data_IF_721613364151
#
_entry.id   IF_721613364151
#
_cell.length_a   1.000
_cell.length_b   1.000
_cell.length_c   1.000
_cell.angle_alpha   90.00
_cell.angle_beta   90.00
_cell.angle_gamma   90.00
#
_symmetry.space_group_name_H-M   'P 1'
#
loop_
_entity.id
_entity.type
_entity.pdbx_description
1 polymer ?
#
# COMPACT_ATOMS: atom_id res chain seq x y z
N UNK A 1 -37.95 -36.07 -57.05
CA UNK A 1 -36.47 -36.96 -56.28
C UNK A 1 -35.71 -34.88 -56.40
N UNK A 2 -35.83 -34.19 -57.65
CA UNK A 2 -34.89 -32.88 -57.60
C UNK A 2 -35.09 -31.90 -56.79
N UNK A 3 -36.03 -31.53 -56.41
CA UNK A 3 -36.81 -30.61 -55.46
C UNK A 3 -36.70 -30.38 -54.13
N UNK A 4 -36.22 -32.20 -53.75
CA UNK A 4 -36.10 -32.22 -52.39
C UNK A 4 -34.92 -31.88 -51.80
N UNK A 5 -33.47 -32.50 -53.08
CA UNK A 5 -32.38 -31.91 -52.93
C UNK A 5 -32.07 -30.73 -52.88
N UNK A 6 -32.66 -29.84 -53.71
CA UNK A 6 -32.51 -28.68 -53.78
C UNK A 6 -32.74 -27.44 -52.45
N UNK A 7 -33.83 -28.10 -51.78
CA UNK A 7 -34.11 -27.41 -50.62
C UNK A 7 -33.30 -27.61 -49.32
N UNK A 8 -32.96 -28.98 -49.51
CA UNK A 8 -31.98 -29.57 -48.24
C UNK A 8 -30.72 -28.47 -48.40
N UNK A 9 -30.06 -28.50 -49.77
CA UNK A 9 -28.94 -27.86 -50.01
C UNK A 9 -29.52 -26.02 -49.64
N UNK A 10 -30.34 -25.56 -49.89
CA UNK A 10 -30.67 -24.41 -49.25
C UNK A 10 -30.33 -24.34 -48.21
N UNK A 11 -31.12 -24.92 -47.30
CA UNK A 11 -31.01 -24.96 -46.02
C UNK A 11 -29.68 -25.17 -45.40
N UNK A 12 -28.76 -25.99 -45.55
CA UNK A 12 -27.53 -26.48 -45.16
C UNK A 12 -26.54 -25.43 -45.43
N UNK A 13 -26.62 -24.41 -46.80
CA UNK A 13 -25.85 -22.97 -47.03
C UNK A 13 -26.14 -22.29 -46.20
N UNK A 14 -27.83 -21.95 -45.30
CA UNK A 14 -28.42 -21.09 -44.76
C UNK A 14 -27.73 -20.89 -43.27
N UNK A 15 -27.73 -22.58 -43.26
CA UNK A 15 -27.39 -22.96 -41.37
C UNK A 15 -25.63 -22.73 -41.36
N UNK A 16 -25.13 -23.03 -42.79
CA UNK A 16 -23.61 -22.97 -42.35
C UNK A 16 -23.24 -21.21 -42.68
N UNK A 17 -24.27 -20.64 -43.33
CA UNK A 17 -24.18 -18.74 -43.22
C UNK A 17 -24.45 -18.67 -41.80
N UNK A 18 -25.59 -19.04 -40.95
CA UNK A 18 -25.54 -18.43 -39.57
C UNK A 18 -24.35 -18.74 -38.76
N UNK A 19 -23.58 -20.11 -39.00
CA UNK A 19 -22.31 -20.79 -38.38
C UNK A 19 -21.22 -20.09 -38.62
N UNK A 20 -20.49 -19.10 -39.48
CA UNK A 20 -19.48 -18.68 -39.78
C UNK A 20 -19.18 -17.55 -38.77
N UNK A 21 -18.16 -17.86 -38.09
CA UNK A 21 -17.48 -17.17 -37.23
C UNK A 21 -17.96 -15.69 -37.24
N UNK A 22 -18.37 -14.99 -36.53
CA UNK A 22 -18.22 -13.19 -37.00
C UNK A 22 -16.87 -13.18 -36.68
N UNK A 23 -16.04 -13.25 -37.67
CA UNK A 23 -14.70 -12.24 -37.18
C UNK A 23 -15.23 -10.84 -37.27
N UNK A 24 -14.68 -11.10 -35.74
CA UNK A 24 -14.69 -9.64 -34.75
C UNK A 24 -13.25 -9.09 -35.17
N UNK A 25 -13.45 -8.35 -36.15
CA UNK A 25 -12.49 -7.87 -36.19
C UNK A 25 -11.90 -6.85 -34.71
N UNK A 26 -10.94 -7.03 -34.48
CA UNK A 26 -10.28 -6.06 -33.39
C UNK A 26 -10.67 -4.79 -33.27
N UNK A 27 -11.18 -3.97 -32.71
CA UNK A 27 -11.75 -2.90 -32.99
C UNK A 27 -10.23 -2.17 -32.27
N UNK A 28 -9.72 -1.17 -32.97
CA UNK A 28 -8.27 -0.39 -32.12
C UNK A 28 -9.04 0.39 -30.65
N UNK A 29 -8.05 0.49 -29.95
CA UNK A 29 -8.60 1.02 -28.54
C UNK A 29 -8.92 2.64 -28.81
N UNK A 30 -8.30 3.27 -30.01
CA UNK A 30 -8.51 4.64 -30.05
C UNK A 30 -10.19 4.56 -30.78
N UNK A 31 -10.60 3.71 -31.82
CA UNK A 31 -11.82 3.44 -32.29
C UNK A 31 -13.11 3.74 -30.89
N UNK A 32 -12.82 2.65 -29.67
CA UNK A 32 -13.17 2.07 -28.96
C UNK A 32 -13.79 3.50 -28.70
N UNK A 33 -12.40 4.08 -27.77
CA UNK A 33 -12.37 5.46 -26.87
C UNK A 33 -13.39 6.46 -28.38
N UNK A 34 -13.54 6.82 -29.56
CA UNK A 34 -13.92 7.06 -30.08
C UNK A 34 -15.09 7.27 -30.15
N UNK A 35 -15.84 6.30 -29.81
CA UNK A 35 -17.38 6.24 -29.53
C UNK A 35 -17.96 6.51 -28.28
N UNK A 36 -17.21 6.75 -27.27
CA UNK A 36 -17.34 7.27 -26.07
C UNK A 36 -17.31 8.87 -25.82
N UNK A 37 -16.79 9.49 -27.36
CA UNK A 37 -16.76 10.97 -26.99
C UNK A 37 -17.97 11.65 -26.30
N UNK A 38 -17.63 12.70 -25.22
CA UNK A 38 -19.03 13.38 -25.15
C UNK A 38 -18.52 14.30 -25.25
N UNK A 39 -19.78 15.46 -25.61
CA UNK A 39 -19.61 16.99 -26.46
C UNK A 39 -18.38 17.90 -25.47
N UNK A 40 -17.58 18.19 -26.89
CA UNK A 40 -16.25 19.40 -26.28
C UNK A 40 -15.21 18.31 -25.33
N UNK A 41 -15.12 17.23 -25.85
CA UNK A 41 -13.81 16.38 -25.97
C UNK A 41 -13.12 16.86 -26.54
N UNK A 42 -11.79 17.56 -26.62
CA UNK A 42 -10.71 18.05 -27.35
C UNK A 42 -9.91 16.96 -27.78
N UNK A 43 -9.57 16.20 -26.80
CA UNK A 43 -8.11 15.39 -26.93
C UNK A 43 -8.25 13.76 -26.18
N UNK A 44 -8.23 12.42 -26.45
CA UNK A 44 -8.09 11.25 -26.04
C UNK A 44 -6.61 10.67 -25.72
N UNK A 45 -6.27 10.03 -24.81
CA UNK A 45 -4.92 9.67 -24.52
C UNK A 45 -5.20 8.16 -24.18
N UNK A 46 -4.75 7.05 -24.93
CA UNK A 46 -4.57 5.81 -24.02
C UNK A 46 -3.32 5.96 -22.61
N UNK A 47 -3.92 6.04 -21.92
CA UNK A 47 -2.71 5.71 -20.35
C UNK A 47 -2.16 5.11 -20.73
N UNK A 48 -2.92 3.40 -20.65
CA UNK A 48 -2.66 2.17 -20.08
C UNK A 48 -3.08 0.82 -20.40
N UNK A 49 -2.79 0.18 -20.81
CA UNK A 49 -3.16 -0.93 -21.45
C UNK A 49 -3.06 -2.12 -20.78
N UNK A 50 -3.76 -2.94 -19.38
CA UNK A 50 -3.52 -3.51 -18.17
C UNK A 50 -4.58 -4.90 -18.16
N UNK A 51 -3.91 -6.32 -18.16
CA UNK A 51 -4.48 -7.28 -18.11
C UNK A 51 -5.14 -7.60 -16.96
N UNK A 52 -6.74 -8.13 -16.69
CA UNK A 52 -6.92 -8.08 -14.82
C UNK A 52 -7.99 -9.75 -15.23
N UNK A 53 -7.54 -10.67 -14.41
CA UNK A 53 -8.63 -11.71 -14.18
C UNK A 53 -9.00 -12.33 -16.04
N UNK A 54 -7.56 -12.09 -16.87
CA UNK A 54 -7.67 -12.77 -17.70
C UNK A 54 -8.08 -11.82 -19.10
N UNK A 55 -8.31 -11.06 -18.88
CA UNK A 55 -9.46 -9.76 -19.39
C UNK A 55 -8.76 -8.82 -20.10
N UNK A 56 -7.82 -8.52 -20.70
CA UNK A 56 -7.62 -7.00 -21.05
C UNK A 56 -8.43 -5.71 -21.32
N UNK A 57 -7.93 -4.32 -20.64
CA UNK A 57 -8.79 -3.39 -20.63
C UNK A 57 -7.91 -2.35 -20.83
N UNK A 58 -8.37 -1.26 -21.43
CA UNK A 58 -7.70 -0.02 -22.16
C UNK A 58 -8.13 1.60 -20.97
N UNK A 59 -7.09 1.72 -20.25
CA UNK A 59 -7.56 3.08 -19.35
C UNK A 59 -7.55 4.08 -20.52
N UNK A 60 -8.48 5.16 -21.08
CA UNK A 60 -8.36 6.07 -21.60
C UNK A 60 -8.71 7.51 -21.07
N UNK A 61 -7.98 8.31 -21.18
CA UNK A 61 -8.23 9.72 -20.98
C UNK A 61 -9.05 10.90 -22.13
N UNK A 62 -9.80 11.61 -21.27
CA UNK A 62 -10.68 12.25 -22.31
C UNK A 62 -10.18 13.49 -21.74
N UNK A 63 -9.96 15.37 -21.80
CA UNK A 63 -9.72 16.17 -22.02
C UNK A 63 -10.82 16.65 -22.50
N UNK A 64 -11.57 17.46 -22.07
CA UNK A 64 -12.65 18.27 -22.11
C UNK A 64 -12.23 19.91 -22.05
N UNK A 65 -13.22 20.40 -22.87
CA UNK A 65 -13.41 21.87 -22.79
C UNK A 65 -13.04 22.38 -21.33
N UNK A 66 -14.51 21.66 -20.74
CA UNK A 66 -14.59 22.32 -19.73
C UNK A 66 -13.82 21.02 -18.72
N UNK A 67 -13.56 21.78 -17.46
CA UNK A 67 -12.34 20.55 -16.82
C UNK A 67 -13.08 19.64 -16.13
N UNK A 68 -14.14 19.63 -15.47
CA UNK A 68 -14.78 19.14 -14.74
C UNK A 68 -15.62 17.77 -15.42
N UNK A 69 -15.24 18.06 -16.87
CA UNK A 69 -16.10 16.91 -17.74
C UNK A 69 -14.85 15.92 -18.31
N UNK A 70 -13.78 16.20 -18.00
CA UNK A 70 -12.44 15.39 -18.30
C UNK A 70 -12.16 14.79 -17.11
N UNK A 71 -11.48 13.63 -17.55
CA UNK A 71 -11.56 12.39 -16.60
C UNK A 71 -10.89 11.00 -17.75
N UNK A 72 -11.17 10.13 -16.25
CA UNK A 72 -10.96 8.15 -17.21
C UNK A 72 -12.05 7.69 -17.44
N UNK A 73 -12.17 6.99 -18.75
CA UNK A 73 -12.80 5.57 -18.77
C UNK A 73 -11.99 4.19 -18.96
N UNK A 74 -12.86 3.46 -18.11
CA UNK A 74 -12.07 2.21 -18.79
C UNK A 74 -13.31 1.40 -19.65
N UNK A 75 -12.14 0.59 -20.84
CA UNK A 75 -13.15 -0.44 -21.79
C UNK A 75 -12.24 -1.69 -21.79
N UNK A 76 -13.12 -2.54 -21.63
CA UNK A 76 -12.46 -4.17 -21.95
C UNK A 76 -12.49 -4.32 -23.20
N UNK A 77 -11.56 -5.39 -23.74
CA UNK A 77 -10.97 -5.40 -25.21
C UNK A 77 -12.05 -5.64 -26.14
N UNK A 78 -13.58 -6.04 -25.45
CA UNK A 78 -14.59 -6.37 -26.80
C UNK A 78 -15.26 -5.04 -26.72
N UNK A 79 -14.82 -3.58 -26.05
CA UNK A 79 -15.49 -2.27 -26.26
C UNK A 79 -16.32 -2.18 -25.08
N UNK A 80 -16.71 -3.03 -24.29
CA UNK A 80 -17.70 -3.00 -23.13
C UNK A 80 -17.17 -1.65 -22.01
N UNK A 81 -17.78 -0.84 -21.67
CA UNK A 81 -17.51 0.51 -20.92
C UNK A 81 -17.97 -0.22 -19.34
N UNK A 82 -16.56 -0.08 -18.70
CA UNK A 82 -16.78 -0.62 -17.50
C UNK A 82 -17.06 0.30 -16.22
N UNK A 83 -18.01 0.08 -15.62
CA UNK A 83 -19.28 1.26 -14.89
C UNK A 83 -19.20 0.50 -13.80
N UNK A 84 -18.65 -0.97 -13.22
CA UNK A 84 -18.37 -1.65 -11.97
C UNK A 84 -17.49 -0.89 -10.91
N UNK A 85 -17.44 -0.39 -10.09
CA UNK A 85 -16.83 0.24 -8.85
C UNK A 85 -16.05 -0.79 -8.76
N UNK A 86 -15.93 -2.07 -8.51
CA UNK A 86 -14.57 -2.89 -7.89
C UNK A 86 -14.01 -3.26 -9.27
N UNK A 87 -14.09 -3.65 -10.43
CA UNK A 87 -13.62 -3.94 -11.34
C UNK A 87 -12.54 -2.67 -12.03
N UNK A 88 -13.31 -1.28 -11.54
CA UNK A 88 -12.53 -0.39 -12.16
C UNK A 88 -11.68 0.20 -11.11
N UNK A 89 -11.71 -0.08 -9.62
CA UNK A 89 -10.33 -0.25 -8.75
C UNK A 89 -9.65 -0.98 -9.01
N UNK A 90 -9.81 -2.33 -9.33
CA UNK A 90 -8.76 -3.01 -9.90
C UNK A 90 -7.86 -2.56 -10.95
N UNK A 91 -8.78 -2.46 -11.69
CA UNK A 91 -8.01 -2.26 -12.97
C UNK A 91 -7.11 -0.99 -12.82
N UNK A 92 -7.87 -0.23 -12.49
CA UNK A 92 -6.90 1.20 -12.26
C UNK A 92 -5.68 1.03 -10.84
N UNK A 93 -5.89 -0.04 -9.73
CA UNK A 93 -4.71 -0.30 -9.11
C UNK A 93 -3.63 -0.87 -9.75
N UNK A 94 -4.09 -1.81 -10.47
CA UNK A 94 -3.07 -2.13 -11.69
C UNK A 94 -2.03 -1.19 -12.30
N UNK A 95 -3.14 -0.51 -12.82
CA UNK A 95 -2.38 0.94 -13.68
C UNK A 95 -1.83 1.72 -13.03
N UNK A 96 -2.33 1.68 -11.43
CA UNK A 96 -0.99 2.64 -11.00
C UNK A 96 0.58 2.04 -10.38
N UNK A 97 -0.02 0.87 -10.08
CA UNK A 97 1.29 -0.20 -9.86
C UNK A 97 2.00 -0.42 -10.56
N UNK A 98 1.77 -0.23 -11.92
CA UNK A 98 2.48 -0.99 -13.14
C UNK A 98 3.41 0.75 -13.38
N UNK A 99 2.52 1.62 -13.72
CA UNK A 99 3.43 3.10 -13.72
C UNK A 99 4.28 3.25 -12.33
N UNK A 100 4.01 3.49 -11.23
CA UNK A 100 5.21 2.84 -10.44
C UNK A 100 6.07 2.33 -10.06
N UNK A 101 6.04 1.04 -10.60
CA UNK A 101 7.34 -0.01 -11.16
C UNK A 101 7.77 0.41 -12.61
N UNK A 102 7.72 0.88 -13.07
CA UNK A 102 8.32 1.54 -14.14
C UNK A 102 9.14 3.02 -13.29
N UNK A 103 8.67 3.67 -12.73
CA UNK A 103 9.37 4.51 -12.46
C UNK A 103 10.39 3.82 -10.90
N UNK A 104 10.27 3.02 -10.69
CA UNK A 104 11.86 2.67 -9.77
C UNK A 104 12.58 2.17 -10.52
N UNK A 105 13.76 3.03 -9.97
CA UNK A 105 15.15 2.98 -10.15
C UNK A 105 15.69 1.45 -9.64
N UNK A 106 16.39 0.87 -10.59
CA UNK A 106 17.33 0.06 -9.95
C UNK A 106 17.59 -0.14 -8.48
N UNK A 107 18.03 0.87 -8.15
CA UNK A 107 18.49 1.04 -6.86
C UNK A 107 17.72 1.13 -5.37
N UNK A 108 16.42 1.31 -6.10
CA UNK A 108 15.08 1.31 -5.26
C UNK A 108 15.02 -0.35 -4.89
N UNK A 109 15.02 -0.96 -6.02
CA UNK A 109 14.74 -2.14 -6.03
C UNK A 109 16.20 -3.39 -5.18
N UNK A 110 17.34 -2.66 -5.30
CA UNK A 110 18.29 -3.03 -4.86
C UNK A 110 18.23 -2.79 -3.21
N UNK A 111 17.51 -1.91 -2.62
CA UNK A 111 16.93 -0.78 -1.37
C UNK A 111 16.46 -1.93 -0.68
N UNK A 112 15.02 -2.63 -1.28
CA UNK A 112 14.61 -3.58 -1.00
C UNK A 112 15.47 -5.12 -0.96
N UNK A 113 16.19 -4.91 -1.55
CA UNK A 113 17.02 -6.52 -1.31
C UNK A 113 18.08 -6.18 -0.10
N UNK A 114 18.61 -5.23 0.09
CA UNK A 114 19.49 -4.77 1.39
C UNK A 114 18.48 -4.96 2.29
N UNK A 115 17.49 -4.76 2.80
CA UNK A 115 16.58 -4.43 3.40
C UNK A 115 16.17 -6.35 3.64
N UNK A 116 15.93 -7.01 2.36
CA UNK A 116 15.74 -8.36 3.11
C UNK A 116 17.08 -8.92 3.45
N UNK A 117 18.17 -8.96 3.05
CA UNK A 117 19.42 -8.94 3.56
C UNK A 117 19.80 -8.71 4.94
N UNK A 118 19.97 -7.25 5.21
CA UNK A 118 19.96 -7.05 6.44
C UNK A 118 18.76 -7.56 7.52
N UNK A 119 17.73 -8.13 7.15
CA UNK A 119 16.44 -9.03 8.20
C UNK A 119 17.55 -10.21 8.10
N UNK A 120 17.91 -11.06 7.63
CA UNK A 120 18.73 -12.32 7.53
C UNK A 120 19.68 -12.40 8.40
N UNK A 121 20.40 -10.83 8.23
CA UNK A 121 21.19 -10.83 9.24
C UNK A 121 21.23 -10.70 10.75
N UNK A 122 20.28 -10.07 10.94
CA UNK A 122 19.33 -9.95 11.98
C UNK A 122 19.22 -11.09 12.95
N UNK A 123 18.54 -11.80 12.58
CA UNK A 123 18.08 -12.86 12.68
C UNK A 123 19.08 -14.20 13.04
N UNK A 124 20.41 -14.18 11.92
CA UNK A 124 21.79 -14.92 12.10
C UNK A 124 21.91 -14.43 13.64
N UNK A 125 22.37 -13.01 13.90
CA UNK A 125 23.00 -12.60 15.00
C UNK A 125 21.77 -12.64 16.44
N UNK A 126 20.58 -13.05 16.12
CA UNK A 126 19.81 -12.74 17.82
C UNK A 126 19.41 -13.88 17.69
N UNK A 127 19.96 -15.00 16.99
CA UNK A 127 18.60 -16.39 17.21
C UNK A 127 19.57 -16.76 18.07
N UNK A 128 21.12 -16.88 18.26
CA UNK A 128 22.33 -17.78 19.14
C UNK A 128 21.68 -17.15 20.54
N UNK A 129 21.89 -15.63 20.69
CA UNK A 129 21.55 -14.90 21.56
C UNK A 129 20.54 -15.22 22.36
N UNK A 130 19.81 -14.97 21.58
CA UNK A 130 18.11 -15.59 22.14
C UNK A 130 18.27 -17.11 22.87
N UNK A 131 19.14 -18.28 22.08
CA UNK A 131 19.70 -19.76 22.83
C UNK A 131 20.34 -19.25 23.85
N UNK A 132 21.29 -18.48 23.76
CA UNK A 132 22.36 -18.73 24.77
C UNK A 132 21.47 -17.75 26.35
N UNK A 133 20.10 -16.71 26.20
CA UNK A 133 19.53 -16.93 27.03
C UNK A 133 18.93 -17.54 27.22
N UNK A 134 18.33 -18.38 27.17
CA UNK A 134 17.24 -19.31 27.52
C UNK A 134 18.32 -20.51 28.10
N UNK A 135 19.39 -20.65 27.81
CA UNK A 135 20.26 -21.82 28.27
C UNK A 135 20.69 -20.94 29.56
N UNK A 136 21.11 -19.54 29.83
CA UNK A 136 21.53 -19.28 31.21
C UNK A 136 20.20 -19.02 32.10
N UNK A 137 18.88 -18.66 31.89
CA UNK A 137 17.85 -19.13 32.11
C UNK A 137 17.86 -20.64 33.30
N UNK A 138 18.02 -21.26 32.15
CA UNK A 138 17.89 -23.05 32.68
C UNK A 138 19.05 -23.27 33.39
N UNK A 139 20.39 -22.60 33.13
CA UNK A 139 21.25 -22.92 34.21
C UNK A 139 20.76 -21.97 35.59
N UNK A 140 20.35 -20.86 35.82
CA UNK A 140 19.79 -20.25 36.80
C UNK A 140 18.67 -21.36 37.50
N UNK A 141 17.70 -22.15 37.22
CA UNK A 141 16.90 -22.54 37.61
C UNK A 141 17.87 -23.50 37.99
N UNK A 142 18.40 -24.61 37.17
CA UNK A 142 19.58 -25.59 37.97
C UNK A 142 20.25 -25.28 38.93
N UNK A 143 20.68 -23.92 39.05
CA UNK A 143 21.56 -23.65 40.29
C UNK A 143 20.80 -23.72 41.64
N UNK A 144 19.66 -23.25 41.15
CA UNK A 144 18.30 -23.18 42.51
C UNK A 144 18.10 -24.61 43.19
N UNK A 145 17.94 -25.45 42.18
CA UNK A 145 17.22 -26.64 42.67
C UNK A 145 17.96 -27.41 42.82
N UNK A 146 19.35 -27.98 42.25
CA UNK A 146 19.93 -28.84 41.99
C UNK A 146 21.41 -28.91 42.32
N UNK A 147 22.31 -27.45 42.31
CA UNK A 147 23.81 -27.50 42.56
C UNK A 147 24.01 -27.33 43.98
N UNK A 148 23.59 -28.80 44.73
CA UNK A 148 23.63 -28.38 45.79
C UNK A 148 24.58 -30.00 46.32
N UNK A 149 25.56 -29.72 47.74
CA UNK A 149 26.26 -31.19 47.78
C UNK A 149 25.89 -31.47 49.44
N UNK A 150 25.55 -32.72 49.96
CA UNK A 150 25.47 -33.00 51.30
C UNK A 150 26.60 -33.70 51.83
N UNK A 151 26.85 -32.56 52.82
CA UNK A 151 28.21 -33.09 53.46
C UNK A 151 28.60 -33.37 55.19
N UNK A 152 28.82 -34.66 55.00
CA UNK A 152 28.57 -35.66 56.60
C UNK A 152 28.94 -34.77 57.35
N UNK A 153 28.03 -34.19 58.40
CA UNK A 153 27.99 -33.70 59.84
C UNK A 153 27.54 -32.36 59.89
N UNK A 154 27.40 -31.60 58.43
CA UNK A 154 27.52 -30.21 58.10
C UNK A 154 26.53 -30.00 57.59
N UNK A 155 25.52 -31.01 57.10
CA UNK A 155 24.39 -30.84 55.84
C UNK A 155 24.19 -30.58 54.95
N UNK A 156 23.22 -30.05 54.22
CA UNK A 156 23.54 -29.74 52.79
C UNK A 156 23.49 -28.23 52.41
N UNK A 157 24.68 -28.25 51.55
CA UNK A 157 25.48 -27.05 50.92
C UNK A 157 24.80 -26.54 49.55
N UNK A 158 24.36 -25.60 49.06
CA UNK A 158 23.79 -25.12 47.89
C UNK A 158 24.67 -23.95 47.32
N UNK A 159 24.94 -24.19 46.38
CA UNK A 159 25.77 -23.20 45.19
C UNK A 159 25.03 -21.93 45.14
N UNK A 160 23.39 -22.18 45.17
CA UNK A 160 22.12 -20.86 45.04
C UNK A 160 22.66 -19.95 46.28
N UNK A 161 23.01 -20.62 47.53
CA UNK A 161 22.91 -19.63 48.41
C UNK A 161 23.65 -18.96 48.59
N UNK A 162 24.93 -19.40 48.27
CA UNK A 162 26.63 -18.96 48.32
C UNK A 162 25.93 -17.74 47.07
N UNK A 163 25.46 -18.30 46.25
CA UNK A 163 25.26 -16.64 44.94
C UNK A 163 24.17 -15.62 45.89
N UNK A 164 23.29 -16.31 46.01
CA UNK A 164 22.74 -15.10 46.71
C UNK A 164 22.77 -14.30 47.66
N UNK A 165 23.67 -14.70 48.63
CA UNK A 165 24.52 -14.19 49.52
C UNK A 165 25.46 -13.49 49.49
N UNK A 166 26.51 -13.79 47.89
CA UNK A 166 27.39 -12.80 47.26
C UNK A 166 26.50 -11.50 46.53
N UNK A 167 25.33 -12.09 45.55
CA UNK A 167 24.57 -11.06 44.95
C UNK A 167 23.12 -11.15 45.34
N UNK A 168 22.60 -10.56 46.28
CA UNK A 168 21.21 -10.72 46.31
C UNK A 168 20.41 -10.32 44.80
N UNK A 169 20.93 -10.01 44.20
CA UNK A 169 20.06 -9.27 42.73
C UNK A 169 19.71 -10.41 42.02
N UNK A 170 20.33 -11.31 41.95
CA UNK A 170 20.30 -12.53 41.16
C UNK A 170 18.42 -12.68 40.70
N UNK A 171 17.93 -12.60 41.34
CA UNK A 171 16.57 -12.62 41.12
C UNK A 171 16.22 -11.43 40.18
N UNK A 172 16.63 -10.12 40.26
CA UNK A 172 16.60 -9.29 39.02
C UNK A 172 17.38 -10.08 37.77
N UNK A 173 18.51 -10.55 37.46
CA UNK A 173 19.27 -11.09 36.28
C UNK A 173 17.70 -12.17 36.20
N UNK A 174 17.20 -13.16 36.13
CA UNK A 174 16.81 -13.74 36.10
C UNK A 174 15.38 -13.05 35.37
N UNK A 175 14.77 -12.21 35.84
CA UNK A 175 13.41 -11.44 35.12
C UNK A 175 13.91 -10.85 33.61
N UNK A 176 15.28 -10.23 34.01
CA UNK A 176 15.81 -9.40 32.89
C UNK A 176 16.13 -10.59 31.97
N UNK A 177 16.83 -11.60 32.31
CA UNK A 177 16.80 -12.36 31.07
C UNK A 177 15.48 -12.85 30.79
N UNK A 178 14.89 -13.23 31.11
CA UNK A 178 13.54 -13.50 30.73
C UNK A 178 12.65 -12.79 29.88
N UNK A 179 12.63 -11.49 30.42
CA UNK A 179 11.84 -10.48 29.54
C UNK A 179 12.92 -9.90 28.03
N UNK A 180 14.41 -10.90 28.49
CA UNK A 180 15.36 -10.56 27.04
C UNK A 180 14.84 -11.19 26.50
N UNK A 181 14.71 -12.58 26.51
CA UNK A 181 14.62 -13.59 25.55
C UNK A 181 13.36 -13.72 24.81
N UNK A 182 12.27 -12.73 25.58
CA UNK A 182 10.58 -12.45 24.93
C UNK A 182 10.89 -11.52 23.53
N UNK A 183 11.78 -10.46 23.75
CA UNK A 183 12.07 -9.25 22.97
C UNK A 183 12.95 -10.02 22.05
N UNK A 184 14.12 -10.68 22.47
CA UNK A 184 14.91 -11.69 21.44
C UNK A 184 13.74 -12.24 20.30
N UNK A 185 12.97 -13.38 21.29
CA UNK A 185 11.92 -13.62 20.48
C UNK A 185 11.32 -12.92 19.52
N UNK A 186 10.60 -11.81 19.90
CA UNK A 186 9.85 -10.80 19.04
C UNK A 186 10.87 -10.01 17.49
N UNK A 187 11.86 -9.98 17.91
CA UNK A 187 12.68 -8.98 17.03
C UNK A 187 13.50 -10.17 15.96
N UNK A 188 13.28 -11.63 16.05
CA UNK A 188 14.00 -12.51 15.51
C UNK A 188 12.26 -12.77 14.50
N UNK A 189 11.69 -12.86 15.14
CA UNK A 189 10.04 -13.35 14.24
C UNK A 189 9.82 -12.33 13.61
N UNK A 190 10.22 -10.81 13.84
CA UNK A 190 10.22 -9.66 12.90
C UNK A 190 10.64 -9.67 11.84
N UNK A 191 12.17 -10.35 12.08
CA UNK A 191 13.22 -10.23 11.00
C UNK A 191 12.77 -11.43 9.55
N UNK A 192 11.90 -12.33 10.55
CA UNK A 192 11.28 -13.72 9.85
C UNK A 192 10.25 -13.28 8.87
N UNK A 193 9.18 -12.20 9.13
CA UNK A 193 8.83 -11.96 8.88
C UNK A 193 8.37 -11.04 7.49
N UNK A 194 9.72 -9.84 7.75
CA UNK A 194 10.17 -9.53 6.34
C UNK A 194 10.93 -10.63 5.49
N UNK A 195 11.80 -11.32 6.06
CA UNK A 195 12.24 -12.30 5.01
C UNK A 195 11.48 -13.43 4.33
N UNK A 196 10.23 -13.59 4.80
CA UNK A 196 9.16 -14.61 3.99
C UNK A 196 8.59 -13.30 3.14
N UNK A 197 8.10 -11.96 3.27
CA UNK A 197 7.33 -11.02 2.77
C UNK A 197 7.93 -10.37 1.40
N UNK A 198 9.22 -10.27 2.04
CA UNK A 198 9.76 -9.13 1.21
C UNK A 198 10.37 -10.14 -0.49
N UNK A 199 10.56 -11.23 -0.66
CA UNK A 199 11.02 -11.95 -1.79
C UNK A 199 9.65 -11.65 -2.76
N UNK A 200 8.56 -11.81 -2.25
CA UNK A 200 7.15 -11.59 -2.78
C UNK A 200 7.26 -9.89 -3.58
N UNK A 201 7.08 -9.51 -2.76
CA UNK A 201 7.51 -7.66 -3.04
C UNK A 201 8.28 -7.87 -4.00
N UNK A 202 9.55 -7.68 -4.14
CA UNK A 202 10.59 -7.66 -5.04
C UNK A 202 9.97 -8.24 -6.49
N UNK A 203 9.70 -9.96 -6.40
CA UNK A 203 9.46 -10.51 -7.42
C UNK A 203 8.20 -9.50 -8.36
N UNK A 204 7.33 -9.47 -7.70
CA UNK A 204 6.11 -8.81 -8.02
C UNK A 204 6.76 -7.68 -8.97
N UNK A 205 7.26 -6.86 -7.72
CA UNK A 205 7.95 -4.93 -9.04
C UNK A 205 8.53 -5.54 -9.67
N UNK A 206 9.17 -6.54 -9.82
CA UNK A 206 10.02 -7.03 -11.18
C UNK A 206 9.41 -7.42 -12.21
N UNK A 207 8.26 -7.93 -11.89
CA UNK A 207 7.24 -8.75 -13.14
C UNK A 207 6.13 -6.95 -13.56
N UNK A 208 5.99 -6.63 -12.88
CA UNK A 208 5.30 -5.26 -13.40
C UNK A 208 6.12 -4.37 -13.64
N UNK A 209 7.32 -4.28 -13.84
CA UNK A 209 8.95 -3.44 -14.39
C UNK A 209 8.58 -3.85 -15.77
N UNK A 210 8.54 -5.08 -15.93
CA UNK A 210 8.71 -6.38 -16.98
C UNK A 210 7.52 -6.33 -17.99
N UNK A 211 6.41 -5.18 -17.61
CA UNK A 211 5.24 -5.13 -18.41
C UNK A 211 4.15 -6.49 -17.88
N UNK A 212 4.49 -8.01 -16.74
CA UNK A 212 3.71 -8.58 -16.95
C UNK A 212 2.24 -7.99 -15.82
N UNK A 213 1.53 -8.98 -16.02
CA UNK A 213 -0.37 -8.97 -15.38
C UNK A 213 0.39 -8.80 -13.46
N UNK A 214 -0.46 -7.99 -12.74
CA UNK A 214 -0.20 -8.16 -11.32
C UNK A 214 -0.61 -9.16 -11.12
N UNK A 215 0.06 -9.59 -9.85
CA UNK A 215 -0.45 -10.58 -8.99
C UNK A 215 -1.15 -10.01 -7.80
N UNK A 216 -2.33 -10.40 -8.08
CA UNK A 216 -3.41 -10.14 -7.39
C UNK A 216 -3.13 -10.16 -5.84
N UNK A 217 -2.27 -11.13 -5.26
CA UNK A 217 -1.60 -10.70 -3.61
C UNK A 217 -0.71 -9.86 -3.76
N UNK A 218 0.01 -9.08 -4.64
CA UNK A 218 1.02 -8.64 -4.81
C UNK A 218 0.95 -7.00 -3.59
N UNK A 219 -0.34 -6.24 -3.51
CA UNK A 219 -0.76 -5.25 -2.79
C UNK A 219 -0.95 -5.82 -1.39
N UNK A 220 -1.41 -6.98 -0.68
CA UNK A 220 -1.40 -7.34 0.57
C UNK A 220 -0.39 -7.71 0.49
N UNK A 221 1.02 -8.70 -0.07
CA UNK A 221 2.39 -8.99 0.26
C UNK A 221 3.41 -7.59 0.41
N UNK A 222 2.87 -6.36 -0.28
CA UNK A 222 3.30 -5.26 0.05
C UNK A 222 2.69 -4.80 1.50
N UNK A 223 1.50 -4.42 1.64
CA UNK A 223 1.13 -4.14 3.01
C UNK A 223 1.97 -4.83 4.28
N UNK A 224 1.54 -5.88 4.21
CA UNK A 224 1.72 -7.12 5.06
C UNK A 224 3.84 -6.81 4.98
N UNK A 225 4.60 -6.66 3.98
CA UNK A 225 5.99 -6.52 3.97
C UNK A 225 6.14 -5.32 4.75
N UNK A 226 5.43 -4.07 4.15
CA UNK A 226 5.67 -2.59 5.10
C UNK A 226 5.23 -3.32 6.53
N UNK A 227 4.06 -3.54 7.09
CA UNK A 227 3.67 -3.71 8.32
C UNK A 227 4.63 -4.50 8.86
N UNK A 228 5.47 -5.63 8.78
CA UNK A 228 6.70 -6.59 9.13
C UNK A 228 7.78 -5.67 8.75
N UNK A 229 8.00 -4.99 7.94
CA UNK A 229 9.21 -4.10 8.04
C UNK A 229 9.36 -3.60 8.99
N UNK A 230 8.21 -2.16 9.64
CA UNK A 230 7.99 -1.38 10.25
C UNK A 230 8.04 -2.22 11.82
N UNK A 231 7.68 -3.64 12.05
CA UNK A 231 7.84 -3.95 13.47
C UNK A 231 9.15 -4.05 13.48
N UNK A 232 10.03 -4.58 12.63
CA UNK A 232 11.42 -5.04 12.16
C UNK A 232 12.03 -3.54 12.92
N UNK A 233 11.87 -2.38 12.29
CA UNK A 233 12.39 -1.13 12.96
C UNK A 233 12.21 -1.03 14.36
N UNK A 234 11.12 -0.74 14.78
CA UNK A 234 10.70 -0.50 16.51
C UNK A 234 11.20 -1.77 16.87
N UNK A 235 11.49 -3.29 17.25
CA UNK A 235 12.00 -4.18 17.53
C UNK A 235 13.37 -3.92 17.72
N UNK A 236 13.89 -2.77 16.61
CA UNK A 236 15.89 -2.97 16.67
C UNK A 236 16.05 -1.59 17.35
N UNK A 237 14.97 -1.02 17.46
CA UNK A 237 15.49 0.51 17.93
C UNK A 237 15.25 0.12 19.72
N UNK A 238 14.03 -0.20 20.08
CA UNK A 238 14.17 -1.37 21.38
C UNK A 238 14.78 -1.41 21.91
N UNK A 239 15.22 -2.87 21.48
CA UNK A 239 16.22 -3.94 21.43
C UNK A 239 17.78 -3.05 21.92
N UNK A 240 17.98 -2.31 20.99
CA UNK A 240 19.46 -1.53 21.20
C UNK A 240 19.73 -0.92 22.46
N UNK A 241 18.62 -0.08 23.15
CA UNK A 241 18.08 0.86 24.27
C UNK A 241 18.89 -0.47 25.65
N UNK A 242 17.56 -1.90 25.21
CA UNK A 242 17.85 -2.59 26.25
C UNK A 242 18.84 -3.46 26.52
N UNK A 243 19.80 -3.77 25.90
CA UNK A 243 20.46 -4.16 25.50
C UNK A 243 21.77 -3.27 26.59
N UNK A 244 22.12 -2.30 26.54
CA UNK A 244 22.80 -1.45 27.38
C UNK A 244 22.50 -2.32 28.84
N UNK A 245 21.45 -2.42 29.23
CA UNK A 245 20.88 -2.08 30.77
C UNK A 245 20.85 -4.10 31.15
N UNK A 246 21.35 -4.51 29.96
CA UNK A 246 20.80 -6.21 30.66
C UNK A 246 23.00 -6.33 30.84
N UNK A 247 23.50 -5.89 29.80
CA UNK A 247 25.23 -5.62 29.66
C UNK A 247 25.01 -5.45 30.91
N UNK A 248 25.14 -4.26 32.13
CA UNK A 248 25.37 -3.90 32.82
C UNK A 248 24.52 -5.02 34.29
N UNK A 249 23.20 -5.82 33.99
CA UNK A 249 23.19 -6.25 34.71
C UNK A 249 23.90 -7.67 34.99
N UNK A 250 24.54 -8.01 33.97
CA UNK A 250 25.27 -9.44 33.53
C UNK A 250 26.05 -9.26 33.78
N UNK A 251 27.41 -8.39 33.83
CA UNK A 251 28.81 -7.80 34.06
C UNK A 251 28.47 -7.94 36.05
N UNK A 252 27.16 -7.13 36.68
CA UNK A 252 27.60 -7.08 38.16
C UNK A 252 27.34 -8.86 38.49
N UNK A 253 26.23 -9.09 37.76
CA UNK A 253 26.38 -10.68 37.96
C UNK A 253 27.83 -11.63 38.27
N UNK A 254 28.05 -11.65 36.95
CA UNK A 254 29.34 -12.18 36.39
C UNK A 254 30.40 -11.92 37.79
N UNK A 255 30.98 -10.45 37.44
CA UNK A 255 31.78 -10.56 38.80
C UNK A 255 31.23 -10.91 39.98
N UNK A 256 29.83 -10.86 40.39
CA UNK A 256 29.76 -11.27 41.70
C UNK A 256 29.80 -12.91 42.19
N UNK A 257 28.94 -13.32 40.95
CA UNK A 257 29.27 -14.81 41.05
C UNK A 257 30.39 -15.32 41.52
N UNK A 258 31.09 -14.83 40.53
CA UNK A 258 32.75 -15.23 40.53
C UNK A 258 33.21 -15.07 41.83
N UNK A 259 32.83 -14.05 42.41
CA UNK A 259 33.59 -13.88 43.67
C UNK A 259 33.27 -14.94 44.54
N UNK A 260 31.94 -15.14 44.21
CA UNK A 260 31.52 -16.17 45.05
C UNK A 260 31.99 -17.76 44.79
N UNK A 261 32.75 -18.01 43.96
CA UNK A 261 33.20 -19.41 43.53
C UNK A 261 34.60 -19.77 44.11
N UNK A 262 34.85 -19.14 45.05
CA UNK A 262 35.92 -18.93 46.42
C UNK A 262 35.04 -20.06 47.39
N UNK A 263 33.57 -20.65 47.36
CA UNK A 263 32.65 -21.25 48.30
C UNK A 263 33.36 -22.24 48.37
N UNK A 264 34.23 -22.72 48.94
CA UNK A 264 34.30 -24.33 49.58
C UNK A 264 32.85 -25.35 49.14
N UNK A 265 33.62 -26.23 48.44
CA UNK A 265 32.62 -27.56 47.90
C UNK A 265 31.88 -27.17 46.69
N UNK A 266 31.13 -26.24 46.84
CA UNK A 266 29.85 -25.79 45.97
C UNK A 266 30.92 -24.44 44.84
N UNK A 267 31.62 -24.01 44.50
CA UNK A 267 32.65 -23.31 44.19
C UNK A 267 32.80 -23.45 42.61
N UNK A 268 32.85 -25.04 42.13
CA UNK A 268 33.08 -25.54 40.80
C UNK A 268 31.64 -24.93 39.69
N UNK A 269 30.21 -25.16 40.83
CA UNK A 269 29.17 -25.31 40.39
C UNK A 269 28.75 -23.58 39.92
N UNK A 270 29.62 -22.71 41.08
CA UNK A 270 29.63 -21.57 40.82
C UNK A 270 30.22 -20.76 40.00
N UNK A 271 31.62 -21.08 39.68
CA UNK A 271 32.38 -20.95 38.65
C UNK A 271 31.60 -21.25 36.99
N UNK A 272 31.26 -22.33 37.01
CA UNK A 272 30.60 -22.61 35.55
C UNK A 272 29.46 -22.17 35.50
N UNK A 273 28.57 -21.27 35.89
CA UNK A 273 27.37 -20.76 36.30
C UNK A 273 28.05 -19.27 35.51
N UNK A 274 29.27 -18.88 36.31
CA UNK A 274 29.63 -17.41 36.26
C UNK A 274 30.55 -17.73 34.65
N UNK A 275 31.01 -18.35 34.65
CA UNK A 275 31.21 -18.57 32.79
C UNK A 275 30.22 -18.33 31.69
N UNK A 276 29.26 -19.15 32.44
CA UNK A 276 27.97 -19.25 31.42
C UNK A 276 27.87 -17.77 31.15
N UNK A 277 27.64 -17.01 32.06
CA UNK A 277 26.85 -15.36 32.21
C UNK A 277 28.12 -14.87 31.31
N UNK A 278 29.22 -14.75 31.87
CA UNK A 278 30.11 -14.25 31.31
C UNK A 278 29.88 -14.49 29.60
N UNK A 279 29.73 -14.91 29.09
CA UNK A 279 29.76 -15.39 27.49
C UNK A 279 28.59 -15.40 27.34
N UNK A 280 27.33 -15.11 27.94
CA UNK A 280 26.27 -14.46 27.27
C UNK A 280 26.27 -12.94 27.58
N UNK A 281 27.31 -12.52 28.44
CA UNK A 281 27.55 -10.84 28.16
C UNK A 281 28.05 -10.42 27.43
N UNK A 282 29.04 -11.31 26.52
CA UNK A 282 30.30 -10.92 25.68
C UNK A 282 29.07 -11.08 24.10
N UNK A 283 28.10 -12.49 24.19
CA UNK A 283 27.51 -12.14 22.98
C UNK A 283 26.28 -10.75 23.11
N UNK A 284 25.94 -10.36 23.79
CA UNK A 284 25.20 -9.54 24.11
C UNK A 284 25.66 -7.87 23.43
N UNK A 285 27.32 -8.08 24.42
CA UNK A 285 27.85 -7.04 23.59
C UNK A 285 27.69 -6.90 22.15
N UNK A 286 28.07 -8.10 21.42
CA UNK A 286 28.04 -8.09 20.49
C UNK A 286 27.21 -7.95 19.04
N UNK A 287 25.99 -8.11 19.64
CA UNK A 287 24.40 -7.83 19.03
C UNK A 287 24.12 -7.00 19.74
N UNK A 288 25.04 -5.82 20.46
CA UNK A 288 24.31 -4.49 20.94
C UNK A 288 25.15 -3.66 19.45
N UNK A 289 26.31 -4.38 19.60
CA UNK A 289 27.00 -3.44 18.15
C UNK A 289 26.00 -3.43 17.18
N UNK A 290 25.79 -4.75 16.66
CA UNK A 290 24.91 -5.08 15.66
C UNK A 290 23.80 -4.58 15.07
N UNK A 291 23.02 -4.17 16.50
CA UNK A 291 21.73 -3.55 16.70
C UNK A 291 21.76 -2.62 16.37
N UNK A 292 22.99 -1.19 16.81
CA UNK A 292 23.02 -0.37 16.08
C UNK A 292 23.25 -0.49 14.60
N UNK A 293 24.08 -0.70 14.21
CA UNK A 293 24.10 -0.92 13.01
C UNK A 293 22.90 -0.91 12.34
N UNK A 294 22.51 -2.16 12.58
CA UNK A 294 20.60 -2.71 12.00
C UNK A 294 19.80 -1.67 11.90
N UNK A 295 19.84 -0.44 13.08
CA UNK A 295 18.66 0.64 12.86
C UNK A 295 19.19 1.36 12.32
N UNK A 296 20.53 2.19 11.69
CA UNK A 296 20.96 3.11 11.08
C UNK A 296 20.59 2.80 9.52
N UNK A 297 20.75 1.41 9.48
CA UNK A 297 20.74 0.51 7.87
C UNK A 297 18.98 0.54 7.40
N UNK A 298 18.27 0.27 8.33
CA UNK A 298 16.80 0.25 8.64
C UNK A 298 16.59 1.46 8.07
N UNK A 299 16.81 2.42 9.06
CA UNK A 299 15.98 4.12 9.11
C UNK A 299 16.21 4.48 7.58
N UNK A 300 17.55 4.53 7.07
CA UNK A 300 17.48 4.67 5.65
C UNK A 300 16.98 4.29 4.54
N UNK A 301 16.95 2.66 4.96
CA UNK A 301 16.11 2.07 3.63
C UNK A 301 14.52 2.11 3.94
N UNK A 302 13.93 2.72 5.52
CA UNK A 302 12.42 3.13 5.32
C UNK A 302 11.46 4.06 4.65
N UNK A 303 12.60 4.99 4.90
CA UNK A 303 12.56 6.38 4.36
C UNK A 303 12.27 6.33 2.68
N UNK A 304 13.17 5.39 1.87
CA UNK A 304 13.28 5.15 0.66
C UNK A 304 11.73 4.35 0.28
N UNK A 305 11.08 3.55 1.18
CA UNK A 305 9.98 2.30 0.72
C UNK A 305 8.84 3.09 1.04
N UNK A 306 9.04 4.37 1.48
CA UNK A 306 7.73 4.70 2.08
C UNK A 306 7.19 5.55 0.67
N UNK A 307 8.20 6.23 0.34
CA UNK A 307 8.26 7.27 -1.23
C UNK A 307 7.44 6.67 -2.15
N UNK A 308 7.76 5.23 -2.51
CA UNK A 308 7.51 4.66 -3.72
C UNK A 308 6.38 4.16 -3.04
N UNK A 309 5.76 3.46 -1.81
CA UNK A 309 4.06 2.83 -1.92
C UNK A 309 3.31 4.22 -1.79
N UNK A 310 4.13 5.69 -1.06
CA UNK A 310 3.10 6.50 -1.55
C UNK A 310 2.77 7.26 -2.42
N UNK A 311 3.56 7.27 -3.03
CA UNK A 311 3.39 7.55 -4.76
C UNK A 311 2.49 7.00 -6.08
N UNK A 312 2.70 5.36 -5.41
CA UNK A 312 1.49 4.21 -5.97
C UNK A 312 -0.10 4.60 -5.52
N UNK A 313 -0.31 4.94 -4.29
CA UNK A 313 -1.54 5.00 -3.33
C UNK A 313 -2.10 5.90 -4.11
N UNK A 314 -1.02 7.63 -4.10
CA UNK A 314 -1.29 8.88 -4.61
C UNK A 314 -1.81 8.68 -5.97
N UNK A 315 -1.23 8.12 -6.84
CA UNK A 315 -1.64 7.51 -8.02
C UNK A 315 -2.64 6.80 -8.32
N UNK A 316 -2.85 5.94 -7.47
CA UNK A 316 -4.38 5.05 -7.70
C UNK A 316 -5.78 5.94 -7.40
N UNK A 317 -5.29 6.79 -5.92
CA UNK A 317 -6.55 8.03 -5.86
C UNK A 317 -6.60 9.01 -6.76
N UNK A 318 -6.21 9.47 -7.65
CA UNK A 318 -5.88 10.38 -8.73
C UNK A 318 -6.33 9.50 -10.23
N UNK A 319 -5.94 8.33 -10.39
CA UNK A 319 -6.49 7.85 -11.14
C UNK A 319 -7.99 7.40 -11.16
N UNK A 320 -8.78 6.84 -9.70
CA UNK A 320 -10.18 6.62 -9.22
C UNK A 320 -10.76 7.42 -9.51
N UNK A 321 -10.27 8.88 -8.87
CA UNK A 321 -11.22 10.59 -8.70
C UNK A 321 -11.38 10.59 -10.35
N UNK A 322 -10.54 10.56 -11.04
CA UNK A 322 -10.74 10.84 -12.16
C UNK A 322 -11.56 10.35 -13.52
N UNK A 323 -11.34 8.73 -12.93
CA UNK A 323 -12.79 7.88 -13.53
C UNK A 323 -13.81 8.27 -12.97
N UNK A 324 -13.88 8.69 -11.42
CA UNK A 324 -15.55 8.95 -10.74
C UNK A 324 -16.15 10.41 -11.31
N UNK A 325 -15.32 11.04 -11.53
CA UNK A 325 -15.55 12.64 -12.19
C UNK A 325 -16.51 12.38 -13.42
N UNK A 326 -15.94 11.37 -14.46
CA UNK A 326 -16.13 11.16 -15.77
C UNK A 326 -17.62 10.52 -15.61
N UNK A 327 -17.31 9.58 -14.91
CA UNK A 327 -19.28 8.79 -14.76
C UNK A 327 -20.35 9.76 -14.86
N UNK A 328 -20.54 10.86 -14.63
CA UNK A 328 -21.25 11.65 -14.29
C UNK A 328 -21.19 13.34 -15.56
N UNK A 329 -20.27 13.41 -16.68
CA UNK A 329 -19.72 14.19 -17.44
C UNK A 329 -20.98 14.30 -18.55
N UNK A 330 -21.27 13.48 -19.11
CA UNK A 330 -22.19 13.54 -20.09
C UNK A 330 -23.67 14.39 -19.72
N UNK A 331 -24.14 14.24 -18.57
CA UNK A 331 -24.63 14.80 -17.79
C UNK A 331 -25.00 16.28 -17.20
N UNK A 332 -23.66 16.26 -17.04
CA UNK A 332 -23.18 17.83 -16.55
C UNK A 332 -22.98 18.91 -17.68
N UNK A 333 -22.42 18.10 -18.61
CA UNK A 333 -21.93 19.28 -19.87
C UNK A 333 -23.37 19.29 -21.05
N UNK A 334 -24.11 18.51 -20.82
CA UNK A 334 -25.57 18.21 -21.73
C UNK A 334 -26.50 19.73 -20.42
N UNK A 335 -26.52 19.53 -19.15
CA UNK A 335 -27.37 20.07 -18.70
C UNK A 335 -26.45 21.64 -18.54
N UNK A 336 -25.26 22.08 -18.54
CA UNK A 336 -24.84 23.08 -18.65
C UNK A 336 -24.98 24.14 -19.62
N UNK A 337 -24.90 23.09 -21.05
CA UNK A 337 -25.46 23.46 -22.45
C UNK A 337 -26.69 23.86 -22.45
N UNK A 338 -27.73 23.24 -21.57
CA UNK A 338 -28.90 23.25 -21.67
C UNK A 338 -29.45 24.83 -20.68
N UNK A 339 -28.48 24.74 -19.89
CA UNK A 339 -28.76 26.22 -18.87
C UNK A 339 -28.36 27.45 -19.49
N UNK A 340 -27.21 27.43 -20.69
CA UNK A 340 -26.53 28.67 -21.35
C UNK A 340 -27.36 28.81 -22.08
N UNK A 341 -28.22 27.73 -22.90
CA UNK A 341 -29.36 28.01 -24.05
C UNK A 341 -30.28 28.57 -23.20
N UNK A 342 -30.79 28.00 -22.35
CA UNK A 342 -32.58 28.95 -21.66
C UNK A 342 -32.05 30.27 -20.98
N UNK A 343 -31.06 30.49 -20.83
CA UNK A 343 -29.85 32.17 -20.66
C UNK A 343 -30.30 32.98 -21.47
N UNK A 344 -30.13 32.18 -22.69
CA UNK A 344 -29.71 33.46 -24.22
C UNK A 344 -31.04 33.35 -24.52
N UNK A 345 -32.21 32.41 -24.37
CA UNK A 345 -33.24 32.49 -24.97
C UNK A 345 -34.29 33.26 -24.08
N UNK A 346 -33.93 33.39 -22.48
CA UNK A 346 -34.32 34.61 -21.56
C UNK A 346 -33.66 36.13 -22.47
N UNK A 347 -32.41 36.00 -22.75
CA UNK A 347 -32.10 37.40 -23.04
C UNK A 347 -33.07 38.05 -24.12
N UNK A 348 -32.76 37.15 -25.11
CA UNK A 348 -33.52 37.51 -26.31
C UNK A 348 -35.25 37.62 -25.80
N UNK A 349 -35.64 36.45 -25.32
CA UNK A 349 -37.09 37.21 -24.66
C UNK A 349 -37.60 38.57 -24.19
N UNK A 350 -36.66 38.36 -23.61
CA UNK A 350 -36.54 40.09 -22.38
C UNK A 350 -36.49 41.45 -23.82
N UNK A 351 -35.36 41.26 -24.09
CA UNK A 351 -35.04 42.09 -25.44
C UNK A 351 -36.17 42.18 -26.85
N UNK A 352 -36.85 40.77 -26.89
CA UNK A 352 -38.23 40.85 -27.83
C UNK A 352 -39.15 41.60 -27.22
N UNK A 353 -39.44 41.49 -26.11
CA UNK A 353 -40.41 42.43 -25.26
C UNK A 353 -40.27 43.78 -25.00
N UNK A 354 -39.10 43.88 -24.59
CA UNK A 354 -38.53 45.30 -24.64
C UNK A 354 -39.29 46.37 -25.89
N UNK A 355 -38.92 45.80 -26.89
CA UNK A 355 -39.16 45.97 -28.32
C UNK A 355 -40.40 46.53 -28.46
N UNK A 356 -41.15 45.61 -28.13
CA UNK A 356 -42.95 45.41 -28.19
C UNK A 356 -43.40 46.61 -27.26
N UNK A 357 -42.74 46.78 -26.38
CA UNK A 357 -42.83 47.77 -25.39
C UNK A 357 -43.12 48.57 -26.27
N UNK A 358 -41.70 48.93 -26.20
CA UNK A 358 -41.48 50.52 -27.01
C UNK A 358 -42.41 50.84 -28.64
N UNK A 359 -42.20 49.75 -29.53
CA UNK A 359 -43.52 49.82 -30.30
C UNK A 359 -44.68 50.05 -30.01
N UNK A 360 -45.08 49.64 -28.98
CA UNK A 360 -46.33 50.02 -28.12
C UNK A 360 -46.72 51.48 -28.01
N UNK A 361 -45.73 51.52 -27.31
CA UNK A 361 -45.44 53.36 -26.51
C UNK A 361 -45.36 54.41 -27.59
N UNK A 362 -44.78 54.26 -28.52
CA UNK A 362 -44.70 54.56 -30.06
C UNK A 362 -45.98 55.05 -30.93
N UNK A 363 -46.83 53.79 -30.74
CA UNK A 363 -47.91 54.13 -31.25
C UNK A 363 -49.25 54.66 -30.94
N UNK A 364 -49.11 54.69 -29.40
CA UNK A 364 -49.86 55.15 -28.39
C UNK A 364 -49.60 56.74 -28.51
N UNK A 365 -48.08 57.09 -28.51
CA UNK A 365 -47.58 58.65 -28.28
C UNK A 365 -48.25 59.15 -29.76
N UNK A 366 -48.36 58.35 -31.26
CA UNK A 366 -48.74 58.77 -32.56
C UNK A 366 -50.03 59.04 -32.53
N UNK A 367 -50.77 58.17 -31.66
CA UNK A 367 -52.21 58.07 -31.87
C UNK A 367 -53.24 59.71 -30.97
N UNK A 368 -52.26 59.73 -29.84
CA UNK A 368 -52.67 61.01 -28.70
C UNK A 368 -52.41 62.12 -29.67
N UNK A 369 -51.04 61.88 -30.03
CA UNK A 369 -50.57 63.38 -31.07
C UNK A 369 -51.55 63.55 -32.23
N UNK A 370 -52.51 62.61 -32.96
CA UNK A 370 -53.19 62.93 -33.96
C UNK A 370 -54.58 63.48 -33.41
N UNK A 371 -54.84 62.78 -32.45
CA UNK A 371 -56.03 63.09 -31.63
C UNK A 371 -55.86 64.85 -31.17
N UNK A 372 -55.12 65.32 -30.45
CA UNK A 372 -54.78 67.08 -30.39
C UNK A 372 -54.87 68.30 -31.88
N UNK A 373 -53.90 67.27 -32.71
CA UNK A 373 -54.31 67.70 -33.76
C UNK A 373 -55.88 68.22 -34.50
N UNK A 374 -55.95 66.88 -34.29
CA UNK A 374 -58.11 67.24 -34.82
C UNK A 374 -58.63 68.57 -33.22
N UNK A 375 -58.34 68.00 -32.16
CA UNK A 375 -58.71 68.93 -31.44
C UNK A 375 -57.94 70.21 -31.34
N UNK A 376 -56.93 70.68 -31.96
CA UNK A 376 -56.58 72.24 -32.19
C UNK A 376 -57.69 72.03 -33.74
N UNK A 377 -57.38 71.92 -34.97
CA UNK A 377 -58.53 72.12 -35.84
C UNK A 377 -59.60 72.85 -35.34
N UNK A 378 -60.26 72.43 -34.30
CA UNK A 378 -61.92 72.09 -33.85
C UNK A 378 -61.50 73.47 -33.61
N UNK A 379 -60.67 74.03 -33.24
CA UNK A 379 -61.14 75.51 -32.02
C UNK A 379 -60.57 77.03 -33.36
N UNK A 380 -60.82 76.74 -34.70
CA UNK A 380 -60.68 77.84 -34.97
C UNK A 380 -61.62 77.95 -36.46
N UNK A 381 -62.51 77.11 -36.58
CA UNK A 381 -63.98 77.27 -36.61
C UNK A 381 -64.93 78.21 -36.10
#
# INVERSE_FOLDING_TARGET
MLKNTIQKLTIVLALALLLAPTIISAQSNLDIANQHKILLDTNIEVIDTVSYAGTTYYVIKYNNILPYASGIEIFSADGLQITDPSVAKSVLTQTAWKDAATRLKPSDIDTLKDVLDTSREIYGAVAPVASATSFVIDKVNWLRSEACIDIPFVGKKCAWDAVKAAYPGISMVESELGSLNKDLNAWKDAAQGVSNTLPKVISGLEDLKAGKEMDPELQTNIQDGMAAFGTLKTKTDEIGIRLSDVISTLSDAESSTRSAAGTPVVGEFISTFADCVGDLNDEVKSLRADARSFSSSLSDQSSKLSDVVDTANKKMNELYDSWNLRRNASVLVYSTLGGIIAVIVAIFGVLIYRKRRKDGENIVKKEKMEKEDYSMMSYIR
#
